data_IF_116042431588
#
_entry.id   IF_116042431588
#
_cell.length_a   1.000
_cell.length_b   1.000
_cell.length_c   1.000
_cell.angle_alpha   90.00
_cell.angle_beta   90.00
_cell.angle_gamma   90.00
#
_symmetry.space_group_name_H-M   'P 1'
#
loop_
_entity.id
_entity.type
_entity.pdbx_description
1 polymer ?
#
# COMPACT_ATOMS: atom_id res chain seq x y z
N UNK A 1 6.33 7.01 25.70
CA UNK A 1 7.27 6.24 24.22
C UNK A 1 6.29 5.33 23.38
N UNK A 2 6.31 5.83 22.20
CA UNK A 2 5.37 5.11 20.88
C UNK A 2 6.16 3.86 20.40
N UNK A 3 6.11 2.97 20.59
CA UNK A 3 7.13 1.80 19.99
C UNK A 3 7.11 1.26 17.78
N UNK A 4 7.09 1.37 17.61
CA UNK A 4 6.90 1.23 16.05
C UNK A 4 7.15 -0.52 15.92
N UNK A 5 6.15 -1.23 15.74
CA UNK A 5 6.73 -2.82 15.21
C UNK A 5 6.34 -2.54 13.72
N UNK A 6 7.03 -2.82 13.09
CA UNK A 6 6.84 -3.16 11.64
C UNK A 6 8.31 -4.48 10.56
N UNK A 7 7.52 -4.82 9.70
CA UNK A 7 8.21 -5.87 9.05
C UNK A 7 9.40 -5.38 7.98
N UNK A 8 10.47 -5.69 7.67
CA UNK A 8 11.05 -5.04 6.60
C UNK A 8 10.89 -6.29 5.70
N UNK A 9 10.24 -5.66 4.31
CA UNK A 9 9.82 -6.64 3.43
C UNK A 9 10.58 -6.19 2.31
N UNK A 10 11.31 -8.06 1.91
CA UNK A 10 12.53 -7.70 0.31
C UNK A 10 11.37 -6.79 -0.56
N UNK A 11 10.43 -7.32 -1.18
CA UNK A 11 10.08 -6.17 -1.91
C UNK A 11 10.35 -4.83 -1.62
N UNK A 12 10.21 -4.66 -1.15
CA UNK A 12 9.97 -2.80 -0.18
C UNK A 12 11.39 -2.38 -0.34
N UNK A 13 12.24 -3.25 0.75
CA UNK A 13 13.42 -2.65 1.10
C UNK A 13 14.18 -1.62 0.52
N UNK A 14 14.50 -0.82 1.44
CA UNK A 14 15.40 0.39 0.63
C UNK A 14 14.12 1.23 -0.23
N UNK A 15 12.63 0.99 0.25
CA UNK A 15 11.95 2.18 -0.73
C UNK A 15 11.37 3.19 -0.03
N UNK A 16 11.14 4.13 -0.52
CA UNK A 16 10.64 5.42 0.54
C UNK A 16 9.02 5.12 0.57
N UNK A 17 8.74 4.30 -0.55
CA UNK A 17 6.71 4.29 0.12
C UNK A 17 6.11 2.89 0.76
N UNK A 18 7.69 2.44 1.44
CA UNK A 18 7.31 1.48 1.99
C UNK A 18 6.92 2.03 3.68
N UNK A 19 6.15 0.74 4.56
CA UNK A 19 6.08 1.00 5.63
C UNK A 19 6.85 1.78 7.07
N UNK A 20 8.31 0.50 6.24
CA UNK A 20 9.60 0.48 7.02
C UNK A 20 10.25 1.78 6.99
N UNK A 21 10.08 2.30 6.01
CA UNK A 21 10.95 3.83 5.84
C UNK A 21 10.03 4.92 6.46
N UNK A 22 8.32 4.87 6.17
CA UNK A 22 8.03 5.77 7.41
C UNK A 22 8.23 5.43 8.90
N UNK A 23 8.64 4.39 9.17
CA UNK A 23 8.73 4.13 10.56
C UNK A 23 10.08 4.67 10.66
N UNK A 24 11.34 4.54 9.92
CA UNK A 24 12.34 5.24 9.66
C UNK A 24 12.44 6.72 10.10
N UNK A 25 11.41 7.60 8.98
CA UNK A 25 11.45 8.98 9.15
C UNK A 25 10.59 8.99 10.52
N UNK A 26 9.91 8.67 11.09
CA UNK A 26 8.89 8.98 12.08
C UNK A 26 10.40 8.53 13.12
N UNK A 27 10.94 7.48 13.60
CA UNK A 27 11.64 8.03 14.62
C UNK A 27 13.20 8.90 14.34
N UNK A 28 13.70 9.29 12.93
CA UNK A 28 14.40 10.19 13.05
C UNK A 28 14.17 11.64 13.47
N UNK A 29 12.61 12.21 12.75
CA UNK A 29 12.43 13.07 13.26
C UNK A 29 11.70 13.30 14.29
N UNK A 30 11.18 12.95 14.88
CA UNK A 30 10.75 12.47 16.72
C UNK A 30 11.53 11.54 17.42
N UNK A 31 12.58 11.77 17.46
CA UNK A 31 13.34 10.39 18.06
C UNK A 31 13.12 10.18 20.02
N UNK A 32 12.63 11.50 20.54
CA UNK A 32 12.39 11.90 21.45
C UNK A 32 10.24 10.72 21.74
N UNK A 33 10.16 10.58 21.09
CA UNK A 33 8.46 10.25 20.80
C UNK A 33 8.30 8.59 20.39
N UNK A 34 9.23 8.29 19.69
CA UNK A 34 9.07 6.68 18.81
C UNK A 34 10.45 6.23 18.72
N UNK A 35 10.24 4.87 19.17
CA UNK A 35 11.28 3.53 18.88
C UNK A 35 10.66 2.67 17.73
N UNK A 36 11.24 2.39 17.65
CA UNK A 36 10.89 1.24 15.53
C UNK A 36 11.72 -0.35 16.45
N UNK A 37 11.29 -1.21 16.12
CA UNK A 37 11.94 -2.47 15.95
C UNK A 37 11.27 -3.12 14.80
N UNK A 38 12.25 -3.36 14.15
CA UNK A 38 12.24 -4.19 12.72
C UNK A 38 12.24 -5.43 12.39
N UNK A 39 10.84 -6.24 11.85
CA UNK A 39 11.33 -7.90 11.93
C UNK A 39 11.58 -7.89 10.48
N UNK A 40 12.89 -8.46 10.04
CA UNK A 40 13.74 -8.89 9.20
C UNK A 40 12.55 -10.06 7.99
N UNK A 41 13.40 -9.83 6.82
CA UNK A 41 12.43 -10.64 6.46
C UNK A 41 12.19 -12.00 6.69
N UNK A 42 10.85 -12.36 6.12
CA UNK A 42 10.49 -13.94 6.64
C UNK A 42 11.37 -14.48 5.81
N UNK A 43 11.04 -15.88 5.92
CA UNK A 43 12.00 -17.30 5.91
C UNK A 43 11.68 -17.18 4.28
N UNK A 44 12.44 -17.18 3.32
CA UNK A 44 12.38 -18.08 1.53
C UNK A 44 12.22 -19.04 1.76
N UNK A 45 10.97 -19.59 0.78
CA UNK A 45 10.54 -20.60 0.36
C UNK A 45 10.92 -20.94 -1.16
N UNK A 46 11.72 -22.04 -1.28
CA UNK A 46 12.10 -22.00 -3.03
C UNK A 46 10.73 -22.39 -3.37
N UNK A 47 10.53 -21.73 -4.83
CA UNK A 47 9.80 -22.37 -6.05
C UNK A 47 10.29 -23.49 -6.49
N UNK A 48 8.73 -23.85 -6.17
CA UNK A 48 8.72 -25.50 -6.70
C UNK A 48 8.52 -25.39 -7.96
N UNK A 49 9.59 -25.72 -9.19
CA UNK A 49 9.29 -25.77 -10.47
C UNK A 49 10.06 -27.71 -11.08
N UNK A 50 10.06 -28.42 -10.31
CA UNK A 50 9.62 -29.94 -10.74
C UNK A 50 8.96 -30.57 -10.38
N UNK A 51 8.61 -31.74 -10.91
CA UNK A 51 7.90 -32.58 -10.03
C UNK A 51 7.82 -33.35 -8.77
N UNK A 52 8.85 -33.58 -9.00
CA UNK A 52 9.55 -34.21 -7.53
C UNK A 52 9.63 -32.99 -6.47
N UNK A 53 9.98 -31.78 -6.50
CA UNK A 53 10.15 -31.19 -5.34
C UNK A 53 8.43 -30.54 -5.19
N UNK A 54 7.22 -30.88 -6.32
CA UNK A 54 6.19 -30.67 -5.83
C UNK A 54 6.19 -31.90 -5.16
N UNK A 55 6.20 -32.86 -5.26
CA UNK A 55 6.35 -34.22 -4.19
C UNK A 55 6.57 -33.88 -3.09
N UNK A 56 7.92 -33.64 -2.61
CA UNK A 56 8.60 -32.95 -1.72
C UNK A 56 7.76 -32.08 -0.86
N UNK A 57 7.37 -30.71 -1.66
CA UNK A 57 6.70 -29.82 -1.18
C UNK A 57 5.49 -29.88 -0.18
N UNK A 58 4.53 -31.17 -1.45
CA UNK A 58 3.64 -31.98 -0.51
C UNK A 58 3.96 -32.64 0.63
N UNK A 59 4.61 -33.43 0.75
CA UNK A 59 4.99 -34.42 2.08
C UNK A 59 6.06 -33.66 3.34
N UNK A 60 6.61 -32.39 2.88
CA UNK A 60 6.81 -31.52 3.90
C UNK A 60 7.27 -30.08 3.64
N UNK A 61 7.41 -29.96 2.89
CA UNK A 61 7.87 -28.42 2.71
C UNK A 61 6.64 -27.71 3.41
N UNK A 62 5.01 -27.94 3.06
CA UNK A 62 4.25 -27.47 3.23
C UNK A 62 4.02 -27.40 5.08
N UNK A 63 4.08 -28.51 5.72
CA UNK A 63 4.19 -28.84 6.85
C UNK A 63 4.86 -27.72 7.46
N UNK A 64 6.37 -28.14 6.94
CA UNK A 64 7.44 -27.03 7.58
C UNK A 64 7.17 -25.41 7.92
N UNK A 65 6.62 -25.19 6.22
CA UNK A 65 6.24 -23.51 5.97
C UNK A 65 5.22 -23.40 7.32
N UNK A 66 3.96 -24.37 7.40
CA UNK A 66 3.11 -24.02 8.37
C UNK A 66 3.63 -23.93 9.79
N UNK A 67 4.36 -25.00 10.04
CA UNK A 67 5.04 -24.99 11.39
C UNK A 67 5.80 -23.63 11.42
N UNK A 68 6.69 -23.13 10.55
CA UNK A 68 7.50 -22.33 10.80
C UNK A 68 6.68 -20.75 11.16
N UNK A 69 5.47 -20.70 10.15
CA UNK A 69 4.92 -19.97 10.43
C UNK A 69 3.57 -19.36 11.74
N UNK A 70 3.22 -21.14 12.17
CA UNK A 70 2.47 -20.72 13.30
C UNK A 70 3.20 -21.27 14.89
N UNK A 71 4.20 -21.30 14.81
CA UNK A 71 4.64 -21.66 15.54
C UNK A 71 6.64 -21.05 16.15
N UNK A 72 7.37 -20.61 15.06
CA UNK A 72 8.45 -20.61 14.78
C UNK A 72 8.44 -18.68 14.90
N UNK A 73 7.87 -18.12 13.57
CA UNK A 73 7.92 -16.62 13.59
C UNK A 73 7.06 -16.24 14.49
N UNK A 74 6.30 -16.36 15.33
CA UNK A 74 5.48 -15.46 16.53
C UNK A 74 6.57 -15.46 17.58
N UNK A 75 7.10 -16.28 17.58
CA UNK A 75 8.54 -16.76 18.82
C UNK A 75 9.62 -15.61 18.50
N UNK A 76 9.95 -15.47 17.35
CA UNK A 76 10.90 -14.76 16.64
C UNK A 76 10.15 -12.89 16.78
N UNK A 77 8.85 -12.60 16.83
CA UNK A 77 8.58 -11.28 17.02
C UNK A 77 8.57 -11.10 18.75
N UNK A 78 7.95 -11.98 19.33
CA UNK A 78 8.16 -11.87 21.17
C UNK A 78 10.23 -12.00 21.17
N UNK A 79 11.13 -12.81 21.00
CA UNK A 79 12.66 -12.41 20.73
C UNK A 79 12.98 -10.90 20.72
N UNK A 80 12.40 -10.54 19.00
CA UNK A 80 12.42 -9.35 19.17
C UNK A 80 12.20 -8.00 19.68
N UNK A 81 11.11 -8.05 20.37
CA UNK A 81 10.56 -7.24 21.50
C UNK A 81 10.57 -7.33 22.98
N UNK A 82 11.99 -8.34 22.97
CA UNK A 82 12.04 -8.61 24.84
C UNK A 82 12.76 -7.12 25.15
N UNK A 83 13.61 -6.42 24.00
CA UNK A 83 14.72 -5.26 24.87
C UNK A 83 13.16 -3.85 25.25
N UNK A 84 12.33 -4.02 24.24
CA UNK A 84 11.08 -3.26 24.76
C UNK A 84 10.41 -3.49 25.98
N UNK A 85 10.07 -5.02 25.99
CA UNK A 85 9.25 -5.42 27.58
C UNK A 85 9.82 -5.23 28.72
N UNK A 86 11.27 -5.10 28.66
CA UNK A 86 11.79 -4.93 29.88
C UNK A 86 11.73 -3.38 30.26
N UNK A 87 11.14 -2.58 29.47
CA UNK A 87 11.46 -0.97 29.91
C UNK A 87 10.03 -0.40 29.53
N UNK A 88 8.81 -1.40 29.08
CA UNK A 88 7.77 -0.97 28.94
C UNK A 88 6.60 -0.16 30.09
N UNK A 89 6.13 1.01 30.04
CA UNK A 89 5.25 1.45 30.85
C UNK A 89 3.86 1.55 30.92
N UNK A 90 2.88 1.92 31.23
CA UNK A 90 1.59 1.84 31.75
C UNK A 90 1.06 2.87 30.52
N UNK A 91 1.87 3.91 30.55
CA UNK A 91 1.86 5.06 29.37
C UNK A 91 2.31 4.70 28.19
N UNK A 92 3.00 3.97 27.78
CA UNK A 92 3.61 3.73 26.52
C UNK A 92 2.74 2.83 25.41
N UNK A 93 2.63 3.27 24.29
CA UNK A 93 1.51 3.29 22.98
C UNK A 93 2.33 2.26 22.18
N UNK A 94 1.81 1.15 21.73
CA UNK A 94 2.68 0.00 20.30
C UNK A 94 1.60 0.27 19.12
N UNK A 95 2.29 0.01 18.37
CA UNK A 95 1.66 0.04 16.41
C UNK A 95 2.53 -0.65 16.32
N UNK A 96 1.63 -1.75 15.92
CA UNK A 96 1.56 -2.97 15.13
C UNK A 96 1.35 -2.42 13.33
N UNK A 97 2.44 -2.13 12.66
CA UNK A 97 1.93 -1.56 11.55
C UNK A 97 1.55 -3.17 10.03
N UNK A 98 1.78 -4.46 10.43
CA UNK A 98 1.23 -5.12 9.51
C UNK A 98 0.55 -6.64 10.18
N UNK A 99 -0.62 -5.45 10.86
CA UNK A 99 -1.73 -5.97 11.05
C UNK A 99 -2.67 -7.00 10.73
N UNK A 100 -3.02 -8.17 11.21
CA UNK A 100 -4.31 -8.76 10.40
C UNK A 100 -3.69 -9.34 8.99
N UNK A 101 -2.09 -9.65 8.72
CA UNK A 101 -1.05 -10.54 7.68
C UNK A 101 -1.38 -11.71 8.70
N UNK A 102 -2.02 -12.58 7.66
CA UNK A 102 -1.49 -14.28 7.97
C UNK A 102 -0.18 -14.73 8.45
N UNK A 103 0.82 -14.12 7.77
CA UNK A 103 2.17 -14.65 7.68
C UNK A 103 3.15 -13.57 8.55
N UNK A 104 2.34 -12.51 9.34
CA UNK A 104 3.07 -11.15 9.87
C UNK A 104 3.48 -11.53 11.31
N UNK A 105 2.31 -12.72 11.86
CA UNK A 105 2.10 -13.06 13.34
C UNK A 105 2.33 -12.00 14.13
N UNK A 106 1.56 -10.72 13.89
CA UNK A 106 1.31 -9.60 14.72
C UNK A 106 0.81 -9.76 15.71
N UNK A 107 -0.66 -10.70 15.29
CA UNK A 107 -2.07 -11.28 16.10
C UNK A 107 -1.11 -11.75 17.47
N UNK A 108 -0.72 -12.44 17.51
CA UNK A 108 0.14 -13.32 18.73
C UNK A 108 0.86 -12.64 19.61
N UNK A 109 1.76 -11.32 19.07
CA UNK A 109 1.96 -10.43 19.57
C UNK A 109 1.65 -9.52 20.49
N UNK A 110 0.04 -9.03 19.59
CA UNK A 110 -0.85 -8.43 20.41
C UNK A 110 -1.51 -9.16 21.96
N UNK A 111 -1.90 -10.38 21.29
CA UNK A 111 -2.43 -10.84 22.70
C UNK A 111 -1.12 -10.98 23.82
N UNK A 112 0.36 -11.55 23.45
CA UNK A 112 1.13 -11.67 24.43
C UNK A 112 0.71 -10.19 25.45
N UNK A 113 1.05 -9.05 24.53
CA UNK A 113 0.97 -7.42 25.12
C UNK A 113 -0.22 -7.55 26.10
N UNK A 114 -1.38 -7.78 25.44
CA UNK A 114 -2.69 -7.77 26.48
C UNK A 114 -2.85 -8.35 26.90
N UNK A 115 -1.98 -9.57 27.43
CA UNK A 115 -2.21 -10.67 28.80
C UNK A 115 -1.16 -9.89 29.67
N UNK A 116 -0.19 -9.49 29.48
CA UNK A 116 1.17 -9.42 30.37
C UNK A 116 1.40 -7.75 30.59
N UNK A 117 0.57 -6.97 30.36
CA UNK A 117 0.68 -5.28 30.00
C UNK A 117 -0.78 -4.69 29.34
N UNK A 118 -1.84 -4.73 30.54
CA UNK A 118 -2.95 -4.77 30.41
C UNK A 118 -3.40 -3.41 30.11
N UNK A 119 -2.68 -2.21 30.47
CA UNK A 119 -2.55 -1.40 30.37
C UNK A 119 -2.09 -0.16 29.45
N UNK A 120 -1.20 -0.62 28.92
CA UNK A 120 -0.49 -0.52 27.29
C UNK A 120 -1.64 -0.43 26.30
N UNK A 121 -1.45 0.76 25.51
CA UNK A 121 -2.45 0.96 24.25
C UNK A 121 -1.75 -0.04 23.42
N UNK A 122 -2.70 -0.65 22.66
CA UNK A 122 -2.13 -1.16 21.19
C UNK A 122 -2.86 -0.25 19.96
N UNK A 123 -2.10 0.03 19.13
CA UNK A 123 -2.80 0.50 17.79
C UNK A 123 -1.96 -0.38 16.89
N UNK A 124 -3.46 -0.92 15.34
CA UNK A 124 -2.85 -2.08 14.87
C UNK A 124 -3.37 -1.48 13.19
N UNK A 125 -2.75 -1.35 12.86
CA UNK A 125 -2.72 -1.03 10.91
C UNK A 125 -2.75 -2.15 10.18
N UNK A 126 -3.78 -1.75 9.29
CA UNK A 126 -4.28 -2.68 8.60
C UNK A 126 -4.00 -2.19 7.25
N UNK A 127 -3.41 -3.07 5.68
CA UNK A 127 -3.76 -2.42 4.97
C UNK A 127 -4.24 -3.51 3.69
N UNK A 128 -4.75 -4.26 3.92
CA UNK A 128 -5.53 -5.66 3.20
C UNK A 128 -6.85 -5.10 2.65
N UNK A 129 -7.34 -5.60 1.82
CA UNK A 129 -8.59 -4.90 1.06
C UNK A 129 -9.95 -5.90 1.93
N UNK A 130 -11.17 -5.33 1.32
CA UNK A 130 -11.98 -6.03 1.70
C UNK A 130 -12.55 -7.40 1.10
N UNK A 131 -11.95 -7.50 0.08
CA UNK A 131 -11.94 -8.67 -0.77
C UNK A 131 -11.23 -9.85 -0.08
N UNK A 132 -10.31 -8.94 -0.15
CA UNK A 132 -8.76 -10.11 0.96
C UNK A 132 -9.85 -10.39 2.21
N UNK A 133 -10.31 -10.10 3.53
CA UNK A 133 -11.08 -10.41 4.17
C UNK A 133 -12.13 -11.45 3.92
N UNK A 134 -12.54 -10.97 3.04
CA UNK A 134 -13.86 -11.94 2.59
C UNK A 134 -13.38 -13.86 2.34
N UNK A 135 -11.99 -13.77 1.70
CA UNK A 135 -11.77 -14.91 1.68
C UNK A 135 -11.24 -15.37 2.79
N UNK A 136 -10.82 -14.64 3.90
CA UNK A 136 -10.22 -15.56 4.98
C UNK A 136 -11.13 -15.55 6.10
N UNK A 137 -12.75 -14.49 5.97
CA UNK A 137 -13.44 -14.63 7.00
C UNK A 137 -14.46 -15.98 6.43
N UNK A 138 -14.84 -16.49 5.18
CA UNK A 138 -15.43 -17.40 4.78
C UNK A 138 -14.82 -18.79 5.19
N UNK A 139 -13.15 -18.57 6.16
CA UNK A 139 -13.10 -19.86 6.98
C UNK A 139 -13.30 -19.83 8.29
N UNK A 140 -13.05 -18.47 8.89
CA UNK A 140 -13.41 -18.11 9.88
C UNK A 140 -14.13 -17.17 10.04
N UNK A 141 -15.65 -17.17 10.21
CA UNK A 141 -16.36 -16.02 10.30
C UNK A 141 -16.25 -14.88 11.73
N UNK A 142 -15.72 -15.30 12.57
CA UNK A 142 -15.51 -14.67 14.03
C UNK A 142 -13.90 -14.05 13.53
N UNK A 143 -13.12 -13.87 12.26
CA UNK A 143 -11.47 -13.85 11.82
C UNK A 143 -11.02 -12.44 12.65
N UNK A 144 -12.50 -11.52 11.89
CA UNK A 144 -12.03 -10.22 12.37
C UNK A 144 -12.40 -9.64 13.91
N UNK A 145 -13.30 -10.05 14.59
CA UNK A 145 -13.40 -10.02 15.95
C UNK A 145 -12.71 -10.50 16.81
N UNK A 146 -12.14 -11.45 16.58
CA UNK A 146 -10.68 -12.34 17.23
C UNK A 146 -9.57 -11.12 17.42
N UNK A 147 -9.11 -10.97 16.09
CA UNK A 147 -8.12 -10.05 15.56
C UNK A 147 -8.12 -8.32 15.97
N UNK A 148 -9.53 -7.93 16.54
CA UNK A 148 -9.77 -6.63 17.32
C UNK A 148 -9.96 -7.04 18.48
N UNK A 149 -10.03 -8.07 19.38
CA UNK A 149 -10.35 -7.95 20.48
C UNK A 149 -8.97 -7.48 21.82
N UNK A 150 -7.44 -7.73 20.83
CA UNK A 150 -6.62 -7.47 21.80
C UNK A 150 -6.19 -6.02 21.62
N UNK A 151 -6.73 -5.53 20.56
CA UNK A 151 -5.59 -4.25 20.37
C UNK A 151 -6.65 -2.81 20.54
N UNK A 152 -6.59 -1.41 21.38
CA UNK A 152 -7.34 -0.82 21.44
C UNK A 152 -8.20 -0.12 20.44
N UNK A 153 -7.22 0.11 18.85
CA UNK A 153 -7.66 0.33 18.09
C UNK A 153 -7.17 -0.01 16.47
N UNK A 154 -7.82 -0.49 15.96
CA UNK A 154 -7.56 -0.67 13.90
C UNK A 154 -7.40 0.64 13.49
N UNK A 155 -6.32 0.39 12.80
CA UNK A 155 -6.13 1.51 11.81
C UNK A 155 -6.09 1.51 10.37
N UNK A 156 -6.53 2.27 9.68
CA UNK A 156 -6.42 1.37 8.37
C UNK A 156 -6.91 3.09 7.35
N UNK A 157 -5.73 2.69 6.09
CA UNK A 157 -5.53 4.37 5.61
C UNK A 157 -6.89 4.68 4.71
N UNK A 158 -8.06 3.99 4.77
CA UNK A 158 -9.06 4.30 3.90
C UNK A 158 -10.34 4.05 4.65
N UNK A 159 -11.54 4.86 3.84
CA UNK A 159 -12.30 4.55 4.46
C UNK A 159 -13.68 3.23 4.25
N UNK A 160 -13.24 2.94 3.00
CA UNK A 160 -13.86 1.61 2.55
C UNK A 160 -13.20 0.58 3.57
N UNK A 161 -11.97 0.19 3.74
CA UNK A 161 -11.99 -1.07 5.11
C UNK A 161 -12.66 -0.46 6.35
N UNK A 162 -12.66 0.70 6.75
CA UNK A 162 -13.33 1.03 8.15
C UNK A 162 -14.55 1.09 7.93
N UNK A 163 -15.38 0.86 7.09
CA UNK A 163 -16.68 0.73 6.89
C UNK A 163 -16.65 -0.85 6.80
N UNK A 164 -15.55 -1.31 6.30
CA UNK A 164 -15.67 -3.29 6.20
C UNK A 164 -15.45 -3.36 7.78
N UNK A 165 -14.93 -3.16 8.68
CA UNK A 165 -14.57 -3.00 9.66
C UNK A 165 -15.61 -2.52 10.71
N UNK A 166 -16.45 -1.77 10.28
CA UNK A 166 -18.32 -1.23 10.86
C UNK A 166 -18.79 -2.74 10.52
N UNK A 167 -19.16 -2.86 9.40
CA UNK A 167 -19.87 -4.03 9.09
C UNK A 167 -20.14 -5.58 9.46
N UNK A 168 -18.75 -5.42 9.96
CA UNK A 168 -18.07 -6.49 10.49
C UNK A 168 -18.39 -6.76 11.83
N UNK A 169 -19.17 -5.75 12.67
CA UNK A 169 -19.40 -5.27 13.75
C UNK A 169 -18.14 -4.95 14.79
N UNK A 170 -17.51 -4.46 14.41
CA UNK A 170 -16.30 -3.70 15.08
C UNK A 170 -17.13 -2.38 15.81
N UNK A 171 -16.93 -1.67 16.42
CA UNK A 171 -17.35 -0.67 16.91
C UNK A 171 -16.51 0.91 16.31
N UNK A 172 -17.16 1.56 15.80
CA UNK A 172 -16.74 2.60 15.30
C UNK A 172 -15.76 3.45 16.25
N UNK A 173 -15.82 3.64 17.44
CA UNK A 173 -14.73 3.91 18.15
C UNK A 173 -13.52 3.44 18.25
N UNK A 174 -13.59 2.24 17.65
CA UNK A 174 -12.26 1.20 17.82
C UNK A 174 -11.50 1.41 16.58
N UNK A 175 -11.94 1.91 15.81
CA UNK A 175 -11.57 2.20 14.42
C UNK A 175 -10.97 3.57 13.97
N UNK A 176 -10.24 4.15 13.73
CA UNK A 176 -9.23 5.13 13.29
C UNK A 176 -8.79 4.92 11.62
N UNK A 177 -9.41 6.19 10.90
CA UNK A 177 -9.24 6.10 9.62
C UNK A 177 -7.84 7.50 9.14
N UNK A 178 -6.53 6.57 8.99
CA UNK A 178 -6.15 7.86 8.71
C UNK A 178 -5.03 7.39 6.88
N UNK A 179 -4.60 7.64 6.31
CA UNK A 179 -4.04 7.34 5.28
C UNK A 179 -2.65 6.74 4.58
N UNK A 180 -2.04 6.61 3.32
CA UNK A 180 -0.63 6.53 3.21
C UNK A 180 -0.11 7.34 2.90
N UNK A 181 0.70 7.46 3.57
CA UNK A 181 1.82 8.45 3.51
C UNK A 181 2.80 8.57 2.27
N UNK A 182 3.47 10.01 1.96
CA UNK A 182 4.79 9.86 0.66
C UNK A 182 5.57 10.87 1.62
N UNK A 183 6.22 10.20 1.05
CA UNK A 183 7.92 10.86 1.13
C UNK A 183 8.06 11.49 0.05
N UNK A 184 7.71 13.18 0.99
CA UNK A 184 7.97 14.42 -0.59
C UNK A 184 9.22 14.56 -1.05
N UNK A 185 10.23 14.28 0.04
CA UNK A 185 11.89 14.47 -0.42
C UNK A 185 12.17 13.12 -1.69
N UNK A 186 11.85 12.55 -1.71
CA UNK A 186 12.41 11.37 -2.01
C UNK A 186 11.06 11.71 -3.51
N UNK A 187 10.25 11.40 -3.21
CA UNK A 187 8.95 11.90 -4.95
C UNK A 187 8.74 13.30 -5.00
N UNK A 188 9.50 13.87 -5.57
CA UNK A 188 9.70 15.22 -5.84
C UNK A 188 10.00 15.41 -7.28
N UNK A 189 9.55 16.05 -7.84
CA UNK A 189 8.85 17.06 -9.27
C UNK A 189 10.05 17.61 -10.06
N UNK A 190 10.87 17.23 -10.89
CA UNK A 190 12.47 17.30 -11.35
C UNK A 190 12.12 18.09 -12.47
N UNK A 191 11.47 17.67 -13.36
CA UNK A 191 11.21 18.60 -14.73
C UNK A 191 10.20 19.80 -14.53
N UNK A 192 9.91 20.06 -15.33
CA UNK A 192 8.88 21.50 -15.15
C UNK A 192 7.47 20.95 -15.64
N UNK A 193 6.69 21.65 -15.09
CA UNK A 193 4.84 21.08 -15.26
C UNK A 193 4.40 21.37 -16.67
N UNK A 194 5.05 20.85 -17.14
CA UNK A 194 4.89 20.88 -19.07
C UNK A 194 4.21 20.02 -19.28
N UNK A 195 2.87 19.80 -20.48
CA UNK A 195 2.27 19.08 -20.77
C UNK A 195 3.17 18.46 -21.78
N UNK A 196 3.23 16.84 -22.37
CA UNK A 196 4.11 16.30 -23.29
C UNK A 196 2.95 15.97 -24.80
N UNK A 197 3.55 16.22 -25.63
CA UNK A 197 2.90 15.81 -27.33
C UNK A 197 3.43 14.62 -27.94
N UNK A 198 3.27 13.80 -28.19
CA UNK A 198 1.57 13.44 -27.61
C UNK A 198 1.77 13.51 -25.61
N UNK A 199 0.65 12.97 -25.30
CA UNK A 199 0.39 12.75 -24.26
C UNK A 199 0.84 11.53 -23.23
N UNK A 200 1.99 11.45 -22.04
CA UNK A 200 2.46 10.49 -21.79
C UNK A 200 1.75 9.87 -21.02
N UNK A 201 1.22 8.75 -20.57
CA UNK A 201 0.11 8.29 -19.46
C UNK A 201 1.22 7.04 -18.83
N UNK A 202 1.21 7.20 -17.39
CA UNK A 202 2.28 5.94 -16.74
C UNK A 202 1.16 5.44 -16.03
N UNK A 203 1.42 3.76 -16.24
CA UNK A 203 0.71 2.71 -15.09
C UNK A 203 1.67 1.89 -14.70
N UNK A 204 1.42 1.70 -13.01
CA UNK A 204 2.31 1.23 -11.84
C UNK A 204 1.71 0.26 -11.59
N UNK A 205 2.54 -0.49 -10.46
CA UNK A 205 1.81 -1.39 -9.95
C UNK A 205 1.48 -2.67 -10.18
N UNK A 206 1.11 -3.56 -9.34
CA UNK A 206 1.09 -5.11 -9.59
C UNK A 206 -0.23 -5.95 -9.22
N UNK A 207 -0.10 -5.36 -7.33
CA UNK A 207 -1.56 -5.34 -7.32
C UNK A 207 -2.71 -4.89 -7.17
N UNK A 208 -3.63 -5.89 -7.38
CA UNK A 208 -5.24 -5.17 -7.89
C UNK A 208 -5.10 -4.33 -9.07
N UNK A 209 -4.66 -4.55 -9.86
CA UNK A 209 -4.73 -4.35 -11.46
C UNK A 209 -5.21 -5.09 -12.06
N UNK A 210 -6.32 -4.78 -13.00
CA UNK A 210 -6.64 -4.93 -14.02
C UNK A 210 -6.13 -4.88 -15.62
N UNK A 211 -5.28 -5.96 -15.74
CA UNK A 211 -4.36 -5.61 -17.22
C UNK A 211 -4.90 -6.06 -18.39
N UNK A 212 -6.28 -6.96 -18.30
CA UNK A 212 -6.76 -6.97 -19.15
C UNK A 212 -7.68 -5.68 -19.79
N UNK A 213 -8.34 -4.81 -18.73
CA UNK A 213 -9.01 -3.61 -19.17
C UNK A 213 -7.98 -2.59 -19.44
N UNK A 214 -6.60 -2.46 -18.69
CA UNK A 214 -5.85 -1.55 -19.27
C UNK A 214 -5.55 -1.53 -20.97
N UNK A 215 -5.02 -3.55 -21.06
CA UNK A 215 -4.89 -3.59 -22.59
C UNK A 215 -5.85 -3.07 -23.23
N UNK A 216 -7.01 -3.35 -23.24
CA UNK A 216 -8.08 -2.71 -24.12
C UNK A 216 -7.90 -1.17 -24.10
N UNK A 217 -7.74 -0.47 -23.37
CA UNK A 217 -7.72 0.82 -23.00
C UNK A 217 -6.57 1.39 -24.00
N UNK A 218 -5.55 0.68 -23.88
CA UNK A 218 -4.09 0.93 -24.23
C UNK A 218 -4.17 1.00 -26.17
N UNK A 219 -5.20 -0.31 -26.65
CA UNK A 219 -5.33 -0.70 -28.12
C UNK A 219 -6.25 0.67 -28.16
N UNK A 220 -6.71 0.99 -27.78
CA UNK A 220 -8.61 2.51 -28.13
C UNK A 220 -7.47 3.76 -28.09
N UNK A 221 -6.16 3.69 -27.59
CA UNK A 221 -5.70 5.03 -27.29
C UNK A 221 -3.85 4.70 -28.21
N UNK A 222 -4.21 5.14 -29.75
CA UNK A 222 -2.83 4.43 -30.26
C UNK A 222 -1.97 5.94 -30.23
N UNK A 223 -2.76 7.09 -29.68
CA UNK A 223 -2.09 8.26 -30.13
C UNK A 223 -1.52 8.81 -28.87
N UNK A 224 -1.16 8.00 -27.93
CA UNK A 224 -0.71 8.02 -26.06
C UNK A 224 0.43 7.66 -26.77
N UNK A 225 1.72 8.22 -25.73
CA UNK A 225 2.99 7.48 -25.26
C UNK A 225 2.56 6.79 -23.66
N UNK A 226 2.23 5.52 -24.03
CA UNK A 226 2.59 4.98 -22.96
C UNK A 226 3.77 4.23 -21.99
N UNK A 227 3.78 4.33 -21.18
CA UNK A 227 4.62 3.73 -20.09
C UNK A 227 4.28 2.62 -18.97
N UNK A 228 4.57 1.22 -18.92
CA UNK A 228 3.96 0.22 -18.26
C UNK A 228 4.57 -0.21 -17.19
N UNK A 229 4.37 0.23 -16.50
CA UNK A 229 5.69 -0.20 -14.97
C UNK A 229 4.84 -1.23 -14.59
N UNK A 230 5.06 -2.58 -14.99
CA UNK A 230 4.18 -3.78 -14.70
C UNK A 230 4.64 -4.94 -13.33
N UNK A 231 6.19 -4.31 -12.99
CA UNK A 231 7.22 -4.64 -11.63
C UNK A 231 7.06 -6.18 -12.03
N UNK A 232 7.17 -7.27 -11.52
CA UNK A 232 7.04 -8.93 -11.17
C UNK A 232 6.37 -9.44 -12.52
N UNK A 233 5.22 -9.14 -12.43
CA UNK A 233 3.92 -9.58 -13.40
C UNK A 233 4.23 -9.64 -14.45
N UNK A 234 4.25 -10.79 -15.22
CA UNK A 234 4.48 -11.38 -16.98
C UNK A 234 3.24 -10.92 -17.40
N UNK A 235 2.43 -10.35 -18.27
CA UNK A 235 1.67 -9.28 -18.72
C UNK A 235 2.05 -8.88 -19.97
N UNK A 236 3.21 -9.11 -21.29
CA UNK A 236 3.65 -8.62 -21.97
C UNK A 236 2.77 -9.10 -22.95
N UNK A 237 2.11 -10.17 -23.18
CA UNK A 237 1.63 -10.32 -24.48
C UNK A 237 0.11 -10.01 -24.53
N UNK A 238 -0.19 -9.49 -23.40
CA UNK A 238 -1.61 -8.41 -23.65
C UNK A 238 -1.89 -7.17 -24.49
N UNK A 239 -0.29 -6.62 -24.76
CA UNK A 239 0.04 -5.45 -24.81
C UNK A 239 0.33 -5.48 -26.34
N UNK A 240 -0.12 -4.47 -26.81
CA UNK A 240 0.38 -4.08 -28.60
C UNK A 240 2.15 -3.59 -28.61
N UNK A 241 2.72 -4.29 -29.43
CA UNK A 241 3.97 -4.35 -29.60
C UNK A 241 4.19 -3.07 -30.78
N UNK A 242 4.01 -1.56 -29.89
CA UNK A 242 4.04 -0.65 -31.19
C UNK A 242 4.96 0.13 -30.84
N UNK A 243 5.49 1.10 -31.31
CA UNK A 243 6.64 2.29 -30.69
C UNK A 243 5.99 3.08 -29.97
N UNK A 244 4.71 3.38 -29.47
CA UNK A 244 3.96 4.23 -28.24
C UNK A 244 3.98 3.15 -27.22
N UNK A 245 4.11 2.25 -27.01
CA UNK A 245 3.69 1.42 -26.12
C UNK A 245 5.20 0.69 -25.21
N UNK A 246 5.95 1.55 -23.97
CA UNK A 246 7.20 1.00 -23.60
C UNK A 246 6.59 0.08 -22.71
N UNK A 247 6.82 -1.14 -22.10
CA UNK A 247 6.44 -1.98 -21.18
C UNK A 247 7.81 -2.34 -20.45
N UNK A 248 8.08 -1.78 -19.00
CA UNK A 248 8.87 -1.69 -18.41
C UNK A 248 8.74 -3.11 -17.26
N UNK A 249 9.66 -3.95 -17.13
CA UNK A 249 9.47 -4.77 -15.93
C UNK A 249 9.77 -4.43 -14.18
N UNK A 250 10.21 -5.27 -13.58
CA UNK A 250 10.60 -4.24 -12.34
C UNK A 250 11.89 -3.48 -12.25
N UNK A 251 11.28 -2.21 -11.98
CA UNK A 251 12.40 -0.74 -12.17
C UNK A 251 12.86 -0.44 -10.54
N UNK A 252 14.19 -0.44 -10.22
CA UNK A 252 14.49 0.39 -9.21
C UNK A 252 13.84 1.75 -8.92
N UNK A 253 13.80 2.36 -7.78
CA UNK A 253 13.17 2.80 -7.36
C UNK A 253 13.12 4.28 -7.63
N UNK A 254 14.61 4.81 -8.02
CA UNK A 254 14.67 5.75 -8.91
C UNK A 254 14.39 6.10 -10.42
N UNK A 255 14.77 4.97 -11.14
CA UNK A 255 14.06 4.94 -12.32
C UNK A 255 13.02 4.85 -12.69
N UNK A 256 11.86 4.42 -11.21
CA UNK A 256 10.19 4.30 -11.57
C UNK A 256 10.11 6.07 -11.56
N UNK A 257 10.95 6.37 -10.49
CA UNK A 257 10.76 8.15 -10.37
C UNK A 257 10.94 8.61 -11.31
N UNK A 258 11.88 8.61 -12.11
CA UNK A 258 12.65 8.65 -13.38
C UNK A 258 11.49 8.95 -14.45
N UNK A 259 10.78 7.76 -14.70
CA UNK A 259 9.70 7.84 -15.19
C UNK A 259 8.37 8.23 -15.20
N UNK A 260 7.88 8.75 -13.47
CA UNK A 260 6.73 9.19 -13.69
C UNK A 260 7.50 10.89 -13.43
N UNK A 261 8.67 11.46 -13.53
CA UNK A 261 9.04 12.55 -13.49
C UNK A 261 8.19 12.90 -14.79
N UNK A 262 8.91 12.12 -16.44
CA UNK A 262 8.63 12.22 -17.30
C UNK A 262 7.08 12.35 -17.79
N UNK A 263 6.45 11.89 -17.13
CA UNK A 263 4.95 11.47 -17.72
C UNK A 263 3.80 12.67 -17.02
N UNK A 264 2.79 12.66 -17.68
CA UNK A 264 2.08 13.44 -17.18
C UNK A 264 0.55 13.49 -16.52
N UNK A 265 0.25 11.99 -16.99
CA UNK A 265 -1.04 11.62 -15.97
C UNK A 265 -0.36 10.04 -15.62
N UNK A 266 -1.28 9.60 -14.71
CA UNK A 266 -0.88 8.55 -13.93
C UNK A 266 -2.38 7.79 -13.97
N UNK A 267 -2.32 6.98 -14.57
CA UNK A 267 -3.49 5.79 -15.25
C UNK A 267 -3.42 4.53 -13.75
N UNK A 268 -4.68 4.76 -13.24
CA UNK A 268 -5.05 3.27 -12.31
C UNK A 268 -6.35 2.20 -12.48
N UNK A 269 -6.09 1.95 -13.46
CA UNK A 269 -7.05 0.68 -13.26
C UNK A 269 -7.07 -0.73 -12.44
N UNK A 270 -7.89 -0.09 -11.25
CA UNK A 270 -7.52 -0.69 -9.97
C UNK A 270 -9.27 -1.55 -10.03
N UNK A 271 -9.43 -2.99 -9.20
CA UNK A 271 -10.06 -3.72 -8.77
C UNK A 271 -10.35 -2.91 -7.51
N UNK A 272 -9.70 -3.08 -6.71
CA UNK A 272 -9.73 -2.15 -5.07
C UNK A 272 -8.48 -1.60 -4.68
N UNK A 273 -9.20 -0.96 -3.87
CA UNK A 273 -7.75 0.23 -2.84
C UNK A 273 -8.35 0.69 -1.55
N UNK A 274 -7.64 0.42 -0.63
CA UNK A 274 -7.13 0.69 0.83
C UNK A 274 -6.25 1.96 1.09
N UNK A 275 -5.67 2.06 0.33
CA UNK A 275 -4.93 3.53 0.28
C UNK A 275 -3.51 2.69 -0.28
N UNK A 276 -2.79 3.77 -1.39
CA UNK A 276 -1.76 2.66 -2.30
C UNK A 276 -0.26 4.02 -2.24
N UNK A 277 0.77 3.42 -2.34
CA UNK A 277 1.70 4.06 -2.64
C UNK A 277 1.83 4.88 -3.37
N UNK A 278 1.26 3.70 -4.70
CA UNK A 278 1.00 4.46 -6.24
C UNK A 278 0.74 5.90 -6.42
N UNK A 279 -0.74 5.70 -5.42
CA UNK A 279 -1.52 7.10 -5.73
C UNK A 279 -0.79 7.98 -4.82
N UNK A 280 -0.66 7.77 -3.84
CA UNK A 280 0.72 8.79 -3.26
C UNK A 280 1.67 9.53 -4.02
N UNK A 281 2.35 8.77 -3.91
CA UNK A 281 3.64 9.29 -4.68
C UNK A 281 3.37 9.55 -6.53
N UNK A 282 2.13 9.65 -6.93
CA UNK A 282 1.68 9.63 -8.27
C UNK A 282 1.33 11.12 -7.80
N UNK A 283 0.71 11.84 -7.29
CA UNK A 283 0.24 12.92 -6.52
C UNK A 283 1.65 13.67 -5.94
N UNK A 284 2.54 13.41 -5.32
CA UNK A 284 3.51 13.80 -4.98
C UNK A 284 4.52 14.59 -6.28
N UNK A 285 4.89 13.66 -7.18
CA UNK A 285 4.96 13.84 -8.48
C UNK A 285 4.41 14.63 -9.47
N UNK A 286 3.27 15.30 -8.82
CA UNK A 286 2.49 16.20 -9.74
C UNK A 286 2.06 15.65 -11.11
N UNK A 287 1.27 14.71 -11.11
CA UNK A 287 0.72 13.80 -12.00
C UNK A 287 -0.61 14.03 -11.99
N UNK A 288 -1.69 14.13 -13.44
CA UNK A 288 -2.81 14.19 -13.53
C UNK A 288 -3.18 12.83 -13.17
N UNK A 289 -4.47 12.63 -12.41
CA UNK A 289 -4.93 10.75 -11.92
C UNK A 289 -6.10 10.66 -12.95
N UNK A 290 -6.24 9.31 -13.64
CA UNK A 290 -7.21 8.89 -14.22
C UNK A 290 -7.82 7.44 -13.03
N UNK A 291 -8.24 7.33 -12.38
CA UNK A 291 -8.58 6.07 -11.66
C UNK A 291 -9.78 5.06 -11.85
N UNK A 292 -9.68 3.77 -11.60
CA UNK A 292 -10.96 3.67 -11.02
C UNK A 292 -11.40 3.90 -9.40
N UNK A 293 -13.51 4.04 -10.14
CA UNK A 293 -14.20 5.14 -8.50
C UNK A 293 -14.31 3.81 -7.65
N UNK A 294 -13.35 2.98 -7.09
CA UNK A 294 -13.40 1.89 -6.38
C UNK A 294 -12.99 2.55 -5.10
N UNK A 295 -13.03 1.33 -4.19
CA UNK A 295 -12.14 1.57 -2.72
C UNK A 295 -12.29 2.79 -2.17
N UNK A 296 -11.26 3.68 -1.24
CA UNK A 296 -10.58 4.44 -0.81
C UNK A 296 -10.39 5.59 -1.70
N UNK A 297 -10.55 5.82 -3.05
CA UNK A 297 -9.73 5.94 -3.81
C UNK A 297 -10.17 7.70 -3.63
N UNK A 298 -11.51 7.76 -3.28
CA UNK A 298 -12.47 8.87 -3.16
C UNK A 298 -11.65 10.14 -1.40
N UNK A 299 -10.85 9.32 -1.00
CA UNK A 299 -10.12 9.37 0.77
C UNK A 299 -8.63 10.46 -0.12
N UNK A 300 -7.94 10.04 -1.28
CA UNK A 300 -6.65 10.48 -1.76
C UNK A 300 -7.40 11.96 -3.04
N UNK A 301 -7.91 11.43 -3.66
CA UNK A 301 -8.49 12.15 -5.14
C UNK A 301 -9.86 12.84 -4.96
N UNK A 302 -9.72 13.89 -5.76
CA UNK A 302 -11.38 14.60 -6.11
C UNK A 302 -11.12 15.34 -7.46
N UNK A 303 -12.23 15.55 -8.25
CA UNK A 303 -12.83 16.05 -9.17
C UNK A 303 -11.30 17.09 -9.89
N UNK A 304 -10.61 17.64 -8.80
CA UNK A 304 -9.28 19.00 -9.08
C UNK A 304 -8.13 18.35 -9.71
N UNK A 305 -8.09 17.12 -9.04
CA UNK A 305 -6.89 15.86 -9.23
C UNK A 305 -7.24 14.82 -10.15
N UNK A 306 -8.33 14.18 -10.37
CA UNK A 306 -8.59 13.34 -10.70
C UNK A 306 -9.66 12.73 -12.07
N UNK A 307 -10.26 11.85 -12.93
CA UNK A 307 -11.27 11.90 -13.06
C UNK A 307 -11.39 10.48 -13.11
N UNK A 308 -12.67 10.41 -12.24
CA UNK A 308 -13.30 8.68 -12.19
C UNK A 308 -13.96 8.05 -13.28
N UNK A 309 -13.18 7.19 -13.04
CA UNK A 309 -13.52 5.85 -13.95
C UNK A 309 -14.64 5.02 -13.16
N UNK A 310 -15.72 4.53 -13.57
CA UNK A 310 -16.30 2.89 -13.64
C UNK A 310 -15.45 2.30 -14.06
N UNK A 311 -15.10 0.86 -13.77
CA UNK A 311 -14.54 -0.32 -14.46
C UNK A 311 -15.07 -0.68 -15.81
N UNK A 312 -15.09 0.13 -16.99
CA UNK A 312 -15.38 0.36 -17.90
C UNK A 312 -14.67 1.00 -19.32
N UNK A 313 -13.89 0.12 -19.84
CA UNK A 313 -12.80 0.38 -21.23
C UNK A 313 -12.94 2.11 -21.74
N UNK A 314 -14.48 1.98 -22.31
CA UNK A 314 -15.10 3.01 -23.07
C UNK A 314 -15.26 4.45 -21.79
N UNK A 315 -15.12 4.71 -20.41
CA UNK A 315 -14.86 5.87 -19.77
C UNK A 315 -13.80 6.16 -19.32
N UNK A 316 -12.85 4.78 -19.78
CA UNK A 316 -11.16 5.52 -19.64
C UNK A 316 -10.70 6.08 -20.95
N UNK A 317 -11.23 5.48 -21.84
CA UNK A 317 -10.54 5.98 -23.21
C UNK A 317 -11.08 7.12 -23.26
N UNK A 318 -12.58 7.48 -22.95
CA UNK A 318 -13.09 9.29 -22.85
C UNK A 318 -12.50 9.85 -22.11
N UNK A 319 -11.67 9.62 -20.62
CA UNK A 319 -11.00 10.34 -19.94
C UNK A 319 -9.76 10.48 -20.49
N UNK A 320 -8.96 9.60 -21.20
CA UNK A 320 -7.84 10.16 -21.86
C UNK A 320 -7.84 10.65 -23.03
N UNK A 321 -8.66 10.75 -23.97
CA UNK A 321 -9.31 11.89 -24.99
C UNK A 321 -9.09 13.47 -24.41
N UNK A 322 -10.04 13.09 -23.26
CA UNK A 322 -10.39 14.51 -22.60
C UNK A 322 -9.14 15.41 -22.49
N UNK A 323 -8.09 14.56 -21.89
CA UNK A 323 -6.79 15.13 -21.58
C UNK A 323 -5.76 15.65 -22.79
N UNK A 324 -6.40 14.52 -23.55
CA UNK A 324 -5.08 14.73 -24.74
C UNK A 324 -5.13 16.08 -25.29
N UNK A 325 -6.65 16.55 -25.55
CA UNK A 325 -6.94 17.63 -26.24
C UNK A 325 -7.21 19.21 -25.20
N UNK A 326 -6.67 19.07 -24.17
CA UNK A 326 -6.81 19.84 -22.75
C UNK A 326 -5.80 19.86 -22.31
N UNK A 327 -4.65 20.89 -22.38
CA UNK A 327 -3.29 21.15 -21.77
C UNK A 327 -3.31 21.75 -20.63
N UNK A 328 -4.67 22.96 -20.60
CA UNK A 328 -4.81 23.41 -19.32
C UNK A 328 -5.29 22.81 -18.17
N UNK A 329 -6.53 21.98 -18.62
CA UNK A 329 -6.96 21.09 -17.81
C UNK A 329 -5.55 19.88 -16.71
N UNK A 330 -5.16 19.24 -17.99
CA UNK A 330 -3.75 18.58 -17.27
C UNK A 330 -2.60 19.20 -16.63
N UNK A 331 -2.31 20.58 -16.44
CA UNK A 331 -2.03 21.09 -15.60
C UNK A 331 -2.06 21.86 -14.26
N UNK A 332 -4.11 22.09 -14.42
CA UNK A 332 -4.71 22.55 -13.23
C UNK A 332 -4.09 20.80 -12.64
N UNK A 333 -4.97 19.77 -12.83
CA UNK A 333 -4.91 18.74 -12.35
C UNK A 333 -3.45 18.59 -11.59
N UNK A 334 -2.28 18.29 -12.28
CA UNK A 334 -1.09 18.23 -12.18
C UNK A 334 -1.04 19.40 -10.64
N UNK A 335 -0.95 20.42 -10.89
CA UNK A 335 -0.82 21.24 -9.98
C UNK A 335 -1.60 21.21 -8.50
N UNK A 336 -2.95 20.58 -8.70
CA UNK A 336 -3.62 20.09 -7.55
C UNK A 336 -3.40 19.28 -6.67
N UNK A 337 -3.00 17.46 -8.01
CA UNK A 337 -2.07 16.91 -7.29
C UNK A 337 -0.98 17.10 -6.57
N UNK A 338 -0.19 18.06 -6.71
CA UNK A 338 0.92 18.52 -5.79
C UNK A 338 0.27 18.92 -4.47
N UNK A 339 -0.47 19.95 -4.40
CA UNK A 339 -1.20 20.60 -3.29
C UNK A 339 -1.67 19.69 -2.35
N UNK A 340 -2.71 18.67 -3.19
CA UNK A 340 -3.15 17.78 -2.04
C UNK A 340 -2.35 16.68 -1.33
N UNK A 341 -1.31 16.10 -2.05
CA UNK A 341 -0.11 15.44 -1.52
C UNK A 341 0.29 15.84 -0.23
N UNK A 342 0.83 17.36 -0.32
CA UNK A 342 1.51 17.95 1.29
C UNK A 342 0.39 16.92 2.09
N UNK A 343 -0.84 16.88 2.39
CA UNK A 343 -1.73 16.13 3.80
C UNK A 343 -0.91 14.83 3.95
N UNK A 344 -0.35 14.41 2.91
CA UNK A 344 -0.15 12.99 3.33
C UNK A 344 1.43 12.77 3.50
N UNK A 345 2.26 14.20 3.88
CA UNK A 345 3.36 14.12 4.74
C UNK A 345 3.48 13.53 6.08
N UNK A 346 4.79 12.84 6.32
CA UNK A 346 5.13 12.20 7.50
C UNK A 346 4.68 13.19 8.90
N UNK A 347 4.39 13.82 8.81
CA UNK A 347 3.97 15.26 9.60
C UNK A 347 2.43 14.98 10.29
N UNK A 348 2.26 14.50 9.17
CA UNK A 348 0.25 14.13 9.24
C UNK A 348 -0.13 13.42 9.60
N UNK A 349 1.08 12.16 9.36
CA UNK A 349 1.38 10.60 10.32
C UNK A 349 1.50 10.91 11.48
N UNK A 350 2.47 11.45 12.20
CA UNK A 350 3.00 11.66 13.66
C UNK A 350 1.74 12.64 13.95
N UNK A 351 0.54 13.70 13.75
CA UNK A 351 0.12 14.25 14.27
C UNK A 351 -1.95 13.42 13.94
N UNK A 352 -1.83 12.51 13.43
CA UNK A 352 -2.56 11.23 13.22
C UNK A 352 -2.57 10.08 14.45
N UNK A 353 -1.55 9.81 14.81
CA UNK A 353 -0.96 9.14 15.51
C UNK A 353 -1.17 9.94 17.08
N UNK A 354 -1.02 11.00 16.99
CA UNK A 354 -0.85 11.68 18.56
C UNK A 354 -2.27 11.96 18.92
N UNK A 355 -3.28 11.76 17.98
CA UNK A 355 -4.72 11.95 18.62
C UNK A 355 -5.39 10.71 18.80
N UNK A 356 -5.18 9.72 18.54
CA UNK A 356 -5.20 8.18 18.74
C UNK A 356 -5.68 8.08 20.17
N UNK A 357 -5.34 8.75 20.99
CA UNK A 357 -5.94 9.20 22.91
C UNK A 357 -7.63 8.92 23.04
#
# INVERSE_FOLDING_TARGET
MKYLIVQDWRSTHGNHAGMKHMCDMLVEKYPSEYKMFVKEFPREWKPVKTLWEKIQWKLVGAREKKHYLEKTYPQEYLQLCKPMFAKLQDSDEIFLLEYMLPWASQYELACYIRENYPKVKIYALSHLTGKYFDEMTAKDPNLIQKWAKPVDKLLTLGSSLSSYFEKAGIPKEKISTGFHYVDSDCYQKQQPMKSNSPLKVIMMGALQRDYGMLAEVVKQCPDVHWIICRGRKNVDDLFPKTPNVELKGFLAEEELRHQMDIADVSLNVMEDTVGSNVITTSMAMGLAMIVSDVGSIRDYCDSENAIFCKNDVQQFVKAIKQLQGNFDLVQRMKASSLDKSKRLQIENVNRWFLKLK
#
